data_IF_671673010995
#
_entry.id   IF_671673010995
#
_cell.length_a   1.000
_cell.length_b   1.000
_cell.length_c   1.000
_cell.angle_alpha   90.00
_cell.angle_beta   90.00
_cell.angle_gamma   90.00
#
_symmetry.space_group_name_H-M   'P 1'
#
loop_
_entity.id
_entity.type
_entity.pdbx_description
1 polymer ?
#
# COMPACT_ATOMS: atom_id res chain seq x y z
N UNK A 1 1.61 -12.04 -4.41
CA UNK A 1 2.01 -13.30 -4.38
C UNK A 1 3.61 -13.40 -4.13
N UNK A 2 3.58 -15.03 -3.52
CA UNK A 2 5.25 -15.23 -3.21
C UNK A 2 5.37 -16.62 -3.25
N UNK A 3 6.45 -17.15 -3.65
CA UNK A 3 6.91 -18.59 -4.12
C UNK A 3 8.45 -18.55 -3.97
N UNK A 4 9.00 -19.71 -3.58
CA UNK A 4 10.42 -19.98 -3.93
C UNK A 4 11.18 -20.12 -5.01
N UNK A 5 10.14 -20.17 -5.87
CA UNK A 5 11.16 -20.40 -7.34
C UNK A 5 10.80 -19.05 -8.17
N UNK A 6 11.53 -18.38 -9.50
CA UNK A 6 10.33 -17.81 -10.32
C UNK A 6 9.68 -18.03 -11.01
N UNK A 7 9.55 -19.19 -11.54
CA UNK A 7 8.57 -19.62 -12.16
C UNK A 7 7.01 -20.44 -11.23
N UNK A 8 6.89 -20.35 -10.04
CA UNK A 8 6.46 -20.92 -8.98
C UNK A 8 6.44 -22.09 -8.86
N UNK A 9 5.74 -23.03 -7.76
CA UNK A 9 4.05 -21.95 -7.71
C UNK A 9 4.14 -21.07 -6.94
N UNK A 10 3.39 -20.27 -7.28
CA UNK A 10 2.80 -18.95 -6.49
C UNK A 10 1.59 -19.00 -5.30
N UNK A 11 2.09 -18.59 -4.41
CA UNK A 11 0.71 -18.23 -3.34
C UNK A 11 0.24 -16.97 -3.11
N UNK A 12 -1.05 -17.04 -3.06
CA UNK A 12 -1.52 -15.66 -2.75
C UNK A 12 -1.25 -15.14 -1.19
N UNK A 13 -0.71 -13.67 -1.19
CA UNK A 13 -0.36 -13.25 0.19
C UNK A 13 -1.52 -13.13 1.09
N UNK A 14 -1.41 -13.72 1.96
CA UNK A 14 -2.52 -13.03 3.35
C UNK A 14 -3.69 -13.88 2.90
N UNK A 15 -3.58 -15.66 2.42
CA UNK A 15 -4.59 -16.24 1.82
C UNK A 15 -5.46 -15.67 0.34
N UNK A 16 -5.93 -14.09 0.52
CA UNK A 16 -6.58 -13.98 -0.66
C UNK A 16 -6.25 -13.28 -2.05
N UNK A 17 -4.31 -12.92 -1.63
CA UNK A 17 -4.11 -12.30 -2.71
C UNK A 17 -4.27 -10.43 -2.04
N UNK A 18 -5.03 -9.87 -1.12
CA UNK A 18 -4.61 -8.61 -1.06
C UNK A 18 -3.35 -8.00 0.05
N UNK A 19 -2.69 -7.40 0.15
CA UNK A 19 -1.70 -7.01 1.08
C UNK A 19 -1.63 -5.74 1.60
N UNK A 20 -2.08 -5.07 0.90
CA UNK A 20 -2.68 -3.47 1.25
C UNK A 20 -3.34 -2.64 0.36
N UNK A 21 -4.66 -2.56 0.71
CA UNK A 21 -6.13 -2.03 0.36
C UNK A 21 -6.44 -0.61 1.05
N UNK A 22 -7.51 0.47 0.25
CA UNK A 22 -7.65 1.54 1.04
C UNK A 22 -8.81 1.20 2.01
N UNK A 23 -8.91 1.84 2.51
CA UNK A 23 -10.29 1.58 4.05
C UNK A 23 -11.18 2.32 3.06
N UNK A 24 -12.73 1.35 3.26
CA UNK A 24 -13.83 1.32 2.41
C UNK A 24 -14.39 3.04 2.80
N UNK A 25 -14.26 3.52 3.85
CA UNK A 25 -14.35 4.77 3.64
C UNK A 25 -14.36 6.12 3.04
N UNK A 26 -12.83 5.75 2.75
CA UNK A 26 -12.16 6.45 1.49
C UNK A 26 -11.74 5.77 0.35
N UNK A 27 -12.65 4.96 -0.19
CA UNK A 27 -11.96 3.71 -1.15
C UNK A 27 -11.10 4.13 -1.90
N UNK A 28 -10.94 5.70 -2.17
CA UNK A 28 -10.01 5.83 -3.72
C UNK A 28 -8.68 7.28 -2.87
N UNK A 29 -8.97 6.88 -1.85
CA UNK A 29 -7.61 8.13 -0.80
C UNK A 29 -6.28 7.49 -1.91
N UNK A 30 -5.85 6.71 -2.15
CA UNK A 30 -4.63 6.41 -2.25
C UNK A 30 -4.42 5.27 -3.81
N UNK A 31 -3.75 5.91 -4.76
CA UNK A 31 -3.17 4.99 -6.16
C UNK A 31 -1.99 4.44 -6.31
N UNK A 32 -1.63 3.68 -7.44
CA UNK A 32 -0.75 3.28 -7.70
C UNK A 32 0.66 2.81 -6.64
N UNK A 33 0.69 1.92 -5.61
CA UNK A 33 1.08 1.40 -4.29
C UNK A 33 2.33 0.88 -5.02
N UNK A 34 3.64 1.09 -4.38
CA UNK A 34 4.92 0.43 -4.87
C UNK A 34 5.58 -0.10 -3.27
N UNK A 35 5.58 -1.29 -3.40
CA UNK A 35 6.21 -2.07 -1.99
C UNK A 35 7.81 -2.01 -2.39
N UNK A 36 9.00 -1.39 -1.79
CA UNK A 36 10.23 -1.39 -1.74
C UNK A 36 10.74 -2.36 -0.94
N UNK A 37 12.02 -2.87 -1.32
CA UNK A 37 12.44 -4.17 -0.28
C UNK A 37 12.86 -3.80 0.81
N UNK A 38 13.04 -2.27 1.19
CA UNK A 38 12.62 -1.98 2.96
C UNK A 38 11.78 -2.51 3.37
N UNK A 39 10.31 -2.66 2.72
CA UNK A 39 8.98 -2.74 3.79
C UNK A 39 7.99 -1.51 3.51
N UNK A 40 8.99 -0.58 2.99
CA UNK A 40 8.01 0.71 2.61
C UNK A 40 6.75 0.63 1.76
N UNK A 41 5.82 1.01 1.32
CA UNK A 41 4.88 1.27 0.78
C UNK A 41 4.87 3.20 0.12
N UNK A 42 5.20 3.19 -1.15
CA UNK A 42 4.54 4.40 -1.12
C UNK A 42 3.35 4.51 -1.94
N UNK A 43 3.03 5.53 -2.62
CA UNK A 43 1.51 5.68 -3.46
C UNK A 43 1.04 7.12 -3.64
N UNK A 44 0.50 7.51 -3.94
CA UNK A 44 -0.07 9.21 -4.62
C UNK A 44 -1.42 8.64 -4.24
N UNK A 45 -1.76 10.06 -3.55
CA UNK A 45 -3.24 10.77 -3.29
C UNK A 45 -4.21 11.02 -4.90
N UNK A 46 -5.70 9.99 -5.08
CA UNK A 46 -6.08 10.49 -5.66
C UNK A 46 -6.88 10.95 -5.35
N UNK A 47 -7.92 10.58 -4.83
CA UNK A 47 -9.40 11.48 -4.39
C UNK A 47 -10.52 10.91 -2.92
N UNK A 48 -10.29 12.19 -2.23
CA UNK A 48 -10.83 11.66 -0.53
C UNK A 48 -12.26 12.46 -0.47
N UNK A 49 -12.89 11.22 0.09
CA UNK A 49 -14.02 12.44 0.12
C UNK A 49 -14.21 13.69 1.44
N UNK A 50 -14.74 14.23 1.20
CA UNK A 50 -15.36 15.56 2.24
C UNK A 50 -16.72 15.53 2.73
N UNK A 51 -17.23 16.77 2.73
CA UNK A 51 -18.58 17.22 3.05
C UNK A 51 -19.78 16.76 1.29
N UNK A 52 -20.45 16.02 1.87
CA UNK A 52 -22.26 15.70 0.87
C UNK A 52 -20.89 15.08 0.24
N UNK A 53 -21.30 14.87 -1.07
CA UNK A 53 -20.71 14.09 -2.47
C UNK A 53 -19.53 14.45 -3.08
N UNK A 54 -19.09 15.63 -2.47
CA UNK A 54 -17.81 16.44 -2.89
C UNK A 54 -16.28 15.59 -2.56
N UNK A 55 -14.82 15.56 -3.11
CA UNK A 55 -13.82 14.79 -2.55
C UNK A 55 -12.40 16.13 -3.33
N UNK A 56 -11.87 16.21 -2.16
CA UNK A 56 -10.28 16.70 -2.64
C UNK A 56 -9.28 15.54 -3.42
N UNK A 57 -9.22 16.23 -4.20
CA UNK A 57 -8.37 15.52 -5.48
C UNK A 57 -7.02 15.74 -4.55
N UNK A 58 -5.80 15.02 -4.59
CA UNK A 58 -4.68 14.69 -3.98
C UNK A 58 -4.18 15.24 -5.59
N UNK A 59 -2.82 14.51 -6.35
CA UNK A 59 -1.98 14.35 -7.09
C UNK A 59 -0.93 14.70 -6.73
N UNK A 60 -0.41 14.72 -5.05
CA UNK A 60 0.90 14.72 -4.48
C UNK A 60 0.94 13.41 -3.68
N UNK A 61 2.04 13.29 -3.15
CA UNK A 61 2.49 11.78 -2.58
C UNK A 61 1.55 11.42 -1.24
N UNK A 62 1.25 10.26 -1.11
CA UNK A 62 0.64 10.10 0.05
C UNK A 62 1.86 9.58 1.50
N UNK A 63 0.92 9.62 2.94
CA UNK A 63 2.06 9.10 3.70
C UNK A 63 2.44 7.61 3.62
N UNK A 64 4.56 7.79 3.70
CA UNK A 64 4.73 6.15 4.00
C UNK A 64 4.48 4.88 4.65
N UNK A 65 3.64 4.07 4.17
CA UNK A 65 3.34 2.85 5.26
C UNK A 65 4.78 1.61 5.00
N UNK A 66 5.00 1.41 6.13
CA UNK A 66 6.24 0.40 6.72
C UNK A 66 4.91 -1.02 7.03
N UNK A 67 5.16 -2.08 5.64
CA UNK A 67 4.92 -3.55 6.07
C UNK A 67 5.41 -4.18 6.36
N UNK A 68 5.29 -5.31 7.09
CA UNK A 68 6.44 -6.54 7.33
C UNK A 68 6.38 -7.61 6.75
N UNK A 69 6.60 -8.34 6.03
CA UNK A 69 6.25 -9.64 5.60
C UNK A 69 6.80 -11.00 6.56
N UNK A 70 6.22 -11.79 6.63
CA UNK A 70 6.42 -12.97 7.34
C UNK A 70 5.83 -13.81 6.78
N UNK A 71 6.74 -14.93 5.87
CA UNK A 71 6.11 -16.00 4.61
C UNK A 71 4.88 -15.33 3.95
N UNK A 72 4.22 -15.90 3.89
CA UNK A 72 2.88 -15.70 3.20
C UNK A 72 2.13 -14.49 3.30
N UNK A 73 2.16 -14.28 4.47
CA UNK A 73 1.42 -13.06 5.50
C UNK A 73 2.28 -11.30 5.20
N UNK A 74 1.56 -10.72 5.52
CA UNK A 74 2.18 -9.03 5.52
C UNK A 74 1.32 -8.44 6.79
N UNK A 75 1.75 -7.51 7.34
CA UNK A 75 1.29 -6.58 8.42
C UNK A 75 1.63 -5.35 8.57
N UNK A 76 0.30 -4.49 8.40
CA UNK A 76 0.90 -2.81 8.63
C UNK A 76 1.32 -2.68 9.85
N UNK A 77 2.63 -1.76 10.42
CA UNK A 77 3.39 -1.34 11.85
C UNK A 77 3.26 0.20 11.60
N UNK A 78 3.46 0.69 11.00
CA UNK A 78 4.05 1.74 10.82
C UNK A 78 3.89 3.17 9.93
N UNK A 79 3.25 4.41 9.71
CA UNK A 79 3.42 5.72 8.93
C UNK A 79 4.24 6.37 9.25
N UNK A 80 5.09 6.75 7.99
CA UNK A 80 5.99 7.84 7.97
C UNK A 80 5.12 8.95 7.06
N UNK A 81 6.02 10.16 7.00
CA UNK A 81 6.23 11.78 6.33
C UNK A 81 5.63 11.39 4.96
N UNK A 82 4.59 12.09 4.35
CA UNK A 82 3.75 12.38 2.83
C UNK A 82 5.07 12.29 1.97
N UNK A 83 5.63 11.28 0.86
CA UNK A 83 6.37 11.05 0.25
C UNK A 83 7.47 10.16 0.73
N UNK A 84 7.54 10.09 2.06
CA UNK A 84 9.04 9.30 2.29
C UNK A 84 9.35 8.48 1.81
N UNK A 85 10.52 8.28 0.78
CA UNK A 85 10.96 7.81 0.05
C UNK A 85 12.62 7.48 -0.15
N UNK A 86 13.53 6.70 1.73
CA UNK A 86 14.74 6.98 1.68
C UNK A 86 15.43 5.96 0.55
N UNK A 87 16.68 6.24 1.05
CA UNK A 87 17.64 5.43 -0.01
C UNK A 87 18.33 3.71 1.31
N UNK A 88 18.56 2.86 0.25
CA UNK A 88 18.38 1.57 1.25
C UNK A 88 19.90 1.70 1.31
#
# INVERSE_FOLDING_TARGET
FVGEHLFGPYRPMNASGLVLGNPPEQPFQTYSHCVMPNGLVTSFIDSVPTEGEDYRIGGTEAPTVRILLKGDRSFVQEEYDYGYIPAM
#
